data_IF_453379379178
#
_entry.id   IF_453379379178
#
_cell.length_a   1.000
_cell.length_b   1.000
_cell.length_c   1.000
_cell.angle_alpha   90.00
_cell.angle_beta   90.00
_cell.angle_gamma   90.00
#
_symmetry.space_group_name_H-M   'P 1'
#
loop_
_entity.id
_entity.type
_entity.pdbx_description
1 polymer ?
#
# COMPACT_ATOMS: atom_id res chain seq x y z
N UNK A 1 21.35 29.47 -34.98
CA UNK A 1 19.83 28.90 -34.53
C UNK A 1 19.81 28.18 -33.38
N UNK A 2 19.49 28.74 -31.96
CA UNK A 2 19.53 27.68 -30.76
C UNK A 2 17.93 27.13 -30.06
N UNK A 3 17.35 26.33 -30.46
CA UNK A 3 16.13 26.59 -29.81
C UNK A 3 16.20 25.36 -28.77
N UNK A 4 15.61 26.46 -27.76
CA UNK A 4 15.48 25.83 -26.25
C UNK A 4 14.89 24.74 -26.25
N UNK A 5 15.22 23.94 -25.60
CA UNK A 5 14.93 22.49 -25.26
C UNK A 5 14.07 23.09 -23.72
N UNK A 6 12.25 23.02 -24.06
CA UNK A 6 11.28 23.44 -23.73
C UNK A 6 11.07 22.46 -22.42
N UNK A 7 11.91 22.25 -21.08
CA UNK A 7 11.81 21.17 -19.99
C UNK A 7 10.39 21.20 -19.68
N UNK A 8 9.65 20.32 -20.25
CA UNK A 8 7.74 20.57 -19.68
C UNK A 8 8.36 19.49 -17.83
N UNK A 9 7.62 20.66 -17.31
CA UNK A 9 7.58 20.55 -15.71
C UNK A 9 7.11 18.82 -15.92
N UNK A 10 7.83 17.88 -15.27
CA UNK A 10 6.73 16.37 -14.78
C UNK A 10 6.21 16.98 -13.93
N UNK A 11 4.78 16.92 -14.09
CA UNK A 11 3.34 17.33 -13.59
C UNK A 11 2.99 16.31 -12.64
N UNK A 12 3.90 15.92 -11.64
CA UNK A 12 3.51 14.90 -11.02
C UNK A 12 1.61 15.09 -10.36
N UNK A 13 0.75 14.51 -10.57
CA UNK A 13 -0.82 14.61 -10.03
C UNK A 13 -0.75 14.20 -8.77
N UNK A 14 -0.71 14.98 -8.14
CA UNK A 14 -0.63 15.07 -6.80
C UNK A 14 -2.46 14.35 -6.32
N UNK A 15 -2.74 14.32 -5.20
CA UNK A 15 -3.82 14.12 -4.81
C UNK A 15 -4.18 15.20 -3.50
N UNK A 16 -5.14 16.15 -3.50
CA UNK A 16 -5.27 17.23 -3.19
C UNK A 16 -5.90 16.75 -1.45
N UNK A 17 -7.25 15.93 -1.40
CA UNK A 17 -7.82 15.29 -0.51
C UNK A 17 -7.95 14.28 -0.61
N UNK A 18 -8.49 13.74 0.63
CA UNK A 18 -9.09 12.39 0.43
C UNK A 18 -10.42 12.31 0.54
N UNK A 19 -10.87 13.29 0.77
CA UNK A 19 -12.21 13.49 1.17
C UNK A 19 -12.67 12.22 2.55
N UNK A 20 -11.85 12.26 3.25
CA UNK A 20 -11.97 11.31 4.54
C UNK A 20 -11.85 12.01 5.91
N UNK A 21 -12.31 12.68 6.44
CA UNK A 21 -12.29 13.42 8.14
C UNK A 21 -11.06 12.59 8.46
N UNK A 22 -10.29 13.00 8.74
CA UNK A 22 -8.81 12.65 9.71
C UNK A 22 -7.77 11.38 8.83
N UNK A 23 -8.15 11.32 7.88
CA UNK A 23 -7.06 10.84 7.07
C UNK A 23 -6.28 11.51 5.90
N UNK A 24 -5.26 11.93 6.17
CA UNK A 24 -4.12 12.63 5.73
C UNK A 24 -4.07 11.85 4.42
N UNK A 25 -3.41 12.95 2.93
CA UNK A 25 -3.07 12.38 1.34
C UNK A 25 -1.68 11.80 2.08
N UNK A 26 -1.18 10.94 1.45
CA UNK A 26 0.24 10.18 1.36
C UNK A 26 1.16 10.12 -0.32
N UNK A 27 1.71 11.65 0.04
CA UNK A 27 2.27 11.11 -1.42
C UNK A 27 3.19 10.28 -1.88
N UNK A 28 3.69 9.59 -1.29
CA UNK A 28 4.30 8.26 -1.38
C UNK A 28 3.75 7.00 -0.90
N UNK A 29 2.34 6.78 -1.38
CA UNK A 29 1.17 6.47 -0.86
C UNK A 29 2.26 4.61 -1.26
N UNK A 30 2.05 4.17 -2.58
CA UNK A 30 2.87 3.19 -3.24
C UNK A 30 3.52 2.93 -2.75
N UNK A 31 5.26 3.29 -2.50
CA UNK A 31 6.48 2.85 -1.60
C UNK A 31 6.30 2.59 -0.29
N UNK A 32 5.37 3.67 0.49
CA UNK A 32 4.97 2.69 1.89
C UNK A 32 4.06 1.70 2.28
N UNK A 33 2.93 1.65 0.87
CA UNK A 33 2.25 0.21 0.90
C UNK A 33 3.37 -0.84 0.42
N UNK A 34 4.17 -0.71 -0.28
CA UNK A 34 5.08 -1.79 -0.49
C UNK A 34 5.97 -2.23 0.68
N UNK A 35 6.26 -1.13 1.75
CA UNK A 35 6.89 -1.45 2.79
C UNK A 35 6.44 -1.88 4.14
N UNK A 36 5.01 -1.51 3.89
CA UNK A 36 4.21 -2.39 4.79
C UNK A 36 3.94 -3.87 4.54
N UNK A 37 3.25 -4.27 3.56
CA UNK A 37 3.17 -5.04 3.17
C UNK A 37 4.65 -6.13 2.92
N UNK A 38 5.58 -5.82 3.15
CA UNK A 38 6.75 -6.27 2.90
C UNK A 38 7.16 -6.75 4.36
N UNK A 39 6.90 -5.81 5.10
CA UNK A 39 6.96 -6.11 6.91
C UNK A 39 5.72 -6.92 7.03
N UNK A 40 4.80 -7.45 6.83
CA UNK A 40 2.94 -7.96 6.96
C UNK A 40 3.67 -9.57 6.58
N UNK A 41 4.21 -9.59 5.54
CA UNK A 41 4.85 -10.76 4.81
C UNK A 41 6.10 -11.74 5.84
N UNK A 42 6.53 -10.50 6.66
CA UNK A 42 7.87 -10.65 7.47
C UNK A 42 7.22 -11.29 8.50
N UNK A 43 6.61 -10.64 9.32
CA UNK A 43 5.73 -10.78 10.45
C UNK A 43 4.95 -11.99 10.39
N UNK A 44 4.37 -12.29 9.62
CA UNK A 44 3.06 -13.42 9.52
C UNK A 44 4.15 -14.30 9.61
N UNK A 45 5.62 -14.75 9.17
CA UNK A 45 5.87 -15.90 9.28
C UNK A 45 6.69 -16.50 10.57
N UNK A 46 5.88 -16.07 11.65
CA UNK A 46 6.14 -16.05 13.11
C UNK A 46 4.69 -16.85 13.43
N UNK A 47 4.05 -16.86 13.09
CA UNK A 47 2.05 -17.03 13.06
C UNK A 47 2.32 -18.52 12.70
N UNK A 48 2.16 -20.10 13.44
CA UNK A 48 1.85 -21.27 12.70
C UNK A 48 0.89 -21.23 11.29
N UNK A 49 1.42 -22.11 10.66
CA UNK A 49 1.29 -22.43 8.79
C UNK A 49 -0.35 -22.90 8.69
N UNK A 50 -0.65 -23.85 9.82
CA UNK A 50 -1.33 -24.74 9.66
C UNK A 50 -2.74 -23.27 10.53
N UNK A 51 -2.36 -22.24 10.65
CA UNK A 51 -3.63 -21.31 10.77
C UNK A 51 -4.20 -20.28 9.66
N UNK A 52 -5.97 -20.90 9.51
CA UNK A 52 -6.00 -19.80 8.64
C UNK A 52 -6.10 -18.76 8.44
N UNK A 53 -6.03 -18.00 9.19
CA UNK A 53 -5.43 -16.69 9.25
C UNK A 53 -4.08 -16.19 8.54
N UNK A 54 -3.19 -17.00 8.78
CA UNK A 54 -1.42 -16.60 8.21
C UNK A 54 -2.07 -17.14 6.46
N UNK A 55 -2.41 -18.36 5.90
CA UNK A 55 -2.67 -18.50 4.71
C UNK A 55 -3.57 -17.42 3.97
N UNK A 56 -4.57 -16.54 5.02
CA UNK A 56 -5.57 -15.53 4.24
C UNK A 56 -4.44 -14.17 4.13
N UNK A 57 -3.87 -13.66 5.12
CA UNK A 57 -3.15 -12.58 5.08
C UNK A 57 -1.93 -12.92 4.13
N UNK A 58 -1.27 -14.07 3.64
CA UNK A 58 -0.15 -14.54 2.87
C UNK A 58 -1.09 -13.90 1.66
N UNK A 59 -1.89 -14.74 1.17
CA UNK A 59 -2.34 -14.44 0.00
C UNK A 59 -3.25 -13.25 -0.32
N UNK A 60 -3.74 -12.25 0.24
CA UNK A 60 -4.32 -11.22 0.19
C UNK A 60 -2.68 -9.88 0.12
N UNK A 61 -2.66 -9.92 0.91
CA UNK A 61 -1.07 -9.26 1.35
C UNK A 61 0.07 -9.23 -0.04
N UNK A 62 -0.08 -10.43 -0.65
CA UNK A 62 0.85 -10.81 -1.87
C UNK A 62 0.19 -10.04 -3.53
N UNK A 63 -0.98 -10.77 -3.30
CA UNK A 63 -2.00 -10.14 -4.68
C UNK A 63 -1.87 -8.36 -4.27
N UNK A 64 -2.30 -7.95 -3.11
CA UNK A 64 -2.08 -6.20 -2.98
C UNK A 64 -1.02 -5.49 -3.20
N UNK A 65 0.53 -6.78 -3.04
CA UNK A 65 2.17 -6.16 -3.06
C UNK A 65 1.88 -6.30 -4.73
N UNK A 66 1.53 -7.41 -5.40
CA UNK A 66 2.05 -7.47 -7.11
C UNK A 66 1.20 -6.32 -7.10
N UNK A 67 -0.02 -5.72 -7.17
CA UNK A 67 -0.73 -4.83 -7.87
C UNK A 67 0.28 -3.17 -7.34
N UNK A 68 0.72 -3.14 -6.33
CA UNK A 68 1.33 -2.07 -6.13
C UNK A 68 2.58 -2.20 -6.77
N UNK A 69 3.19 -3.03 -7.12
CA UNK A 69 4.48 -3.49 -7.90
C UNK A 69 4.31 -3.15 -9.13
N UNK A 70 3.33 -3.75 -10.27
CA UNK A 70 2.73 -3.60 -11.52
C UNK A 70 2.40 -1.81 -11.89
N UNK A 71 1.40 -1.55 -10.79
CA UNK A 71 1.24 0.09 -11.28
C UNK A 71 1.61 0.80 -10.49
N UNK A 72 2.04 1.70 -11.09
CA UNK A 72 2.97 2.72 -10.07
C UNK A 72 1.71 3.78 -10.25
N UNK A 73 1.05 4.32 -11.05
CA UNK A 73 -0.55 5.68 -10.80
C UNK A 73 -1.59 4.77 -9.08
N UNK A 74 -1.08 5.74 -8.06
CA UNK A 74 -2.68 5.39 -7.10
C UNK A 74 -4.14 5.28 -7.36
N UNK A 75 -4.37 5.75 -8.76
CA UNK A 75 -5.69 5.95 -9.23
C UNK A 75 -5.84 4.12 -9.88
N UNK A 76 -4.89 3.78 -10.22
CA UNK A 76 -4.16 2.44 -10.83
C UNK A 76 -4.98 1.33 -10.13
N UNK A 77 -3.78 1.44 -9.09
CA UNK A 77 -4.16 0.70 -8.11
C UNK A 77 -5.11 0.39 -7.20
N UNK A 78 -6.14 1.84 -7.54
CA UNK A 78 -7.39 1.95 -6.53
C UNK A 78 -8.33 0.81 -7.06
N UNK A 79 -7.69 1.02 -8.31
CA UNK A 79 -9.13 0.27 -9.69
C UNK A 79 -9.31 -0.81 -9.75
N UNK A 80 -7.98 -1.14 -9.53
CA UNK A 80 -7.12 -2.68 -9.58
C UNK A 80 -8.15 -3.48 -8.72
N UNK A 81 -7.31 -2.86 -7.27
CA UNK A 81 -7.80 -3.50 -6.00
C UNK A 81 -9.52 -3.42 -5.42
N UNK A 82 -9.86 -2.21 -6.02
CA UNK A 82 -11.44 -2.29 -5.50
C UNK A 82 -11.58 -2.21 -4.00
N UNK A 83 -10.35 -1.79 -3.07
CA UNK A 83 -10.77 -1.88 -1.80
C UNK A 83 -10.66 -0.26 -1.67
N UNK A 84 -11.48 0.71 -1.90
CA UNK A 84 -11.21 1.97 -1.52
C UNK A 84 -9.98 2.70 -1.54
N UNK A 85 -9.60 3.52 -1.06
CA UNK A 85 -8.13 4.47 -1.48
C UNK A 85 -7.08 4.15 -0.58
N UNK A 86 -6.02 4.75 -1.64
CA UNK A 86 -4.71 3.65 -0.96
C UNK A 86 -4.46 4.24 0.27
N UNK A 87 -4.51 5.32 0.75
CA UNK A 87 -4.94 6.11 2.68
C UNK A 87 -5.31 5.01 3.32
N UNK A 88 -7.09 4.30 2.70
CA UNK A 88 -7.31 3.31 3.86
C UNK A 88 -6.56 2.27 3.82
N UNK A 89 -5.67 1.83 2.73
CA UNK A 89 -5.14 0.79 2.38
C UNK A 89 -3.72 0.58 3.42
N UNK A 90 -3.22 1.87 3.29
CA UNK A 90 -2.03 2.01 4.39
C UNK A 90 -2.72 1.85 6.02
N UNK A 91 -3.43 2.47 6.15
CA UNK A 91 -3.76 1.97 7.85
C UNK A 91 -4.46 0.78 8.03
N UNK A 92 -5.12 -0.48 7.43
CA UNK A 92 -5.57 -1.28 7.15
C UNK A 92 -4.36 -2.19 6.98
N UNK A 93 -3.12 -1.93 7.03
CA UNK A 93 -1.88 -2.56 6.37
C UNK A 93 -0.79 -2.17 7.93
N UNK A 94 -1.30 -0.92 8.24
CA UNK A 94 -0.58 -1.39 10.05
C UNK A 94 -1.34 -1.36 10.96
N UNK A 95 -2.79 -1.56 11.27
CA UNK A 95 -3.46 -2.48 11.92
C UNK A 95 -3.45 -4.10 12.09
N UNK A 96 -3.05 -4.43 10.67
CA UNK A 96 -2.70 -5.82 10.31
C UNK A 96 -1.28 -6.27 10.92
N UNK A 97 -0.77 -5.54 10.80
CA UNK A 97 1.23 -5.42 11.57
C UNK A 97 0.71 -5.85 13.01
N UNK A 98 -0.29 -4.75 13.63
CA UNK A 98 -0.70 -4.47 15.03
C UNK A 98 -1.15 -5.68 15.12
N UNK A 99 -2.12 -6.28 14.76
CA UNK A 99 -2.85 -7.57 14.99
C UNK A 99 -1.78 -8.74 15.01
N UNK A 100 -1.16 -9.09 13.98
CA UNK A 100 0.05 -10.00 14.10
C UNK A 100 1.20 -9.51 15.20
N UNK A 101 1.54 -8.70 15.49
CA UNK A 101 1.99 -8.22 16.73
C UNK A 101 1.21 -9.17 18.38
N UNK A 102 0.05 -8.57 18.07
CA UNK A 102 -0.93 -9.37 19.37
C UNK A 102 -0.83 -10.40 19.04
N UNK A 103 -1.16 -11.27 17.73
CA UNK A 103 -1.45 -12.44 17.74
C UNK A 103 0.07 -13.39 18.10
N UNK A 104 1.31 -12.67 17.97
CA UNK A 104 2.75 -13.18 18.49
C UNK A 104 2.98 -13.21 19.78
N UNK A 105 2.09 -12.64 20.73
CA UNK A 105 1.79 -11.84 22.24
C UNK A 105 3.36 -10.73 22.30
N UNK A 106 3.50 -9.88 21.37
CA UNK A 106 4.81 -8.69 21.69
C UNK A 106 4.10 -7.47 22.41
#
# INVERSE_FOLDING_TARGET
>A
MFLRMISRPLLAKVKETTGIVGLDVVPNAREVLIGLYNKTLKEIQAVPEDEGYRKAVESFTRHRLKVCQEEEDWEMIEKRLGCGQVEELIEEARDELTLIGKMIGS
#
